data_IF_869395487279
#
_entry.id   IF_869395487279
#
_cell.length_a   1.000
_cell.length_b   1.000
_cell.length_c   1.000
_cell.angle_alpha   90.00
_cell.angle_beta   90.00
_cell.angle_gamma   90.00
#
_symmetry.space_group_name_H-M   'P 1'
#
loop_
_entity.id
_entity.type
_entity.pdbx_description
1 polymer ?
#
# COMPACT_ATOMS: atom_id res chain seq x y z
N UNK A 1 23.26 -16.80 18.51
CA UNK A 1 21.97 -16.06 19.17
C UNK A 1 22.41 -14.85 19.09
N UNK A 2 21.27 -14.06 18.38
CA UNK A 2 21.06 -12.97 17.99
C UNK A 2 21.41 -11.79 19.02
N UNK A 3 21.52 -10.44 18.43
CA UNK A 3 21.76 -9.31 19.03
C UNK A 3 20.48 -8.83 19.89
N UNK A 4 19.57 -9.38 20.01
CA UNK A 4 17.95 -9.54 20.48
C UNK A 4 17.65 -10.97 21.34
N UNK A 5 17.30 -10.55 22.55
CA UNK A 5 16.32 -11.58 23.10
C UNK A 5 15.28 -11.95 22.77
N UNK A 6 14.30 -10.58 22.47
CA UNK A 6 12.98 -10.06 22.35
C UNK A 6 12.43 -9.53 21.07
N UNK A 7 11.83 -9.85 20.56
CA UNK A 7 11.02 -8.78 19.63
C UNK A 7 9.36 -8.65 20.15
N UNK A 8 9.14 -7.07 20.13
CA UNK A 8 7.96 -6.92 20.39
C UNK A 8 7.00 -5.97 18.89
N UNK A 9 6.08 -6.74 18.98
CA UNK A 9 5.22 -6.46 17.38
C UNK A 9 4.41 -5.04 18.32
N UNK A 10 4.53 -3.92 17.82
CA UNK A 10 3.79 -2.26 17.47
C UNK A 10 2.72 -2.38 16.92
N UNK A 11 1.75 -2.45 17.91
CA UNK A 11 0.06 -1.82 17.23
C UNK A 11 -0.12 -0.51 18.24
N UNK A 12 -1.19 -0.45 17.66
CA UNK A 12 -1.85 0.76 18.44
C UNK A 12 -3.40 0.13 19.33
N UNK A 13 -3.93 0.90 19.95
CA UNK A 13 -5.35 0.21 20.17
C UNK A 13 -6.54 1.46 19.49
N UNK A 14 -7.46 1.11 19.16
CA UNK A 14 -8.23 1.43 18.47
C UNK A 14 -8.35 2.88 17.17
N UNK A 15 -7.53 1.70 16.24
CA UNK A 15 -7.84 1.49 14.95
C UNK A 15 -8.63 1.01 13.89
N UNK A 16 -8.54 2.17 12.87
CA UNK A 16 -9.99 1.68 11.84
C UNK A 16 -10.00 0.72 11.61
N UNK A 17 -8.75 -0.01 11.18
CA UNK A 17 -8.37 -0.87 10.65
C UNK A 17 -7.87 -2.19 11.75
N UNK A 18 -8.39 -1.63 12.71
CA UNK A 18 -8.32 -3.50 13.56
C UNK A 18 -9.76 -4.45 13.65
N UNK A 19 -9.12 -5.05 13.91
CA UNK A 19 -10.46 -6.13 13.95
C UNK A 19 -11.43 -6.75 15.22
N UNK A 20 -12.86 -6.11 15.46
CA UNK A 20 -13.32 -6.27 16.44
C UNK A 20 -13.37 -7.78 16.99
N UNK A 21 -13.11 -9.02 16.10
CA UNK A 21 -12.62 -10.42 16.52
C UNK A 21 -11.68 -10.50 17.30
N UNK A 22 -10.77 -9.76 16.92
CA UNK A 22 -9.05 -9.79 17.77
C UNK A 22 -10.12 -9.65 19.41
N UNK A 23 -9.30 -10.24 20.48
CA UNK A 23 -9.39 -9.81 22.04
C UNK A 23 -9.22 -8.35 22.37
N UNK A 24 -10.56 -7.70 22.27
CA UNK A 24 -10.48 -6.10 23.27
C UNK A 24 -10.62 -5.18 21.40
N UNK A 25 -10.46 -6.35 20.32
CA UNK A 25 -10.70 -5.41 18.86
C UNK A 25 -9.68 -4.57 18.49
N UNK A 26 -8.27 -4.82 19.36
CA UNK A 26 -7.35 -3.94 19.32
C UNK A 26 -5.90 -4.19 18.19
N UNK A 27 -5.90 -5.28 17.55
CA UNK A 27 -4.98 -5.16 16.22
C UNK A 27 -5.53 -5.95 15.35
N UNK A 28 -4.61 -6.11 14.30
CA UNK A 28 -5.15 -7.30 13.29
C UNK A 28 -4.69 -8.36 13.42
N UNK A 29 -5.70 -9.04 12.49
CA UNK A 29 -6.40 -10.73 12.63
C UNK A 29 -4.60 -11.59 12.97
N UNK A 30 -3.73 -11.14 11.87
CA UNK A 30 -2.40 -11.62 11.78
C UNK A 30 -1.52 -11.11 12.60
N UNK A 31 -1.74 -10.33 13.78
CA UNK A 31 -0.41 -9.92 14.36
C UNK A 31 0.33 -11.12 15.28
N UNK A 32 -0.91 -11.71 16.08
CA UNK A 32 -0.43 -12.90 16.36
C UNK A 32 0.86 -13.68 16.05
N UNK A 33 0.01 -13.97 15.04
CA UNK A 33 1.05 -14.76 14.08
C UNK A 33 2.27 -14.94 14.10
N UNK A 34 2.85 -13.78 13.69
CA UNK A 34 3.89 -13.10 13.84
C UNK A 34 4.77 -12.88 15.38
N UNK A 35 3.67 -12.83 16.17
CA UNK A 35 4.25 -13.17 18.15
C UNK A 35 4.63 -14.97 17.57
N UNK A 36 3.86 -15.72 17.70
CA UNK A 36 4.33 -17.11 17.71
C UNK A 36 5.10 -17.53 16.63
N UNK A 37 5.45 -16.89 15.79
CA UNK A 37 6.91 -17.00 14.85
C UNK A 37 8.20 -17.08 15.01
N UNK A 38 7.92 -15.45 16.13
CA UNK A 38 9.50 -15.21 16.73
C UNK A 38 9.50 -16.38 18.03
N UNK A 39 8.55 -17.03 18.67
CA UNK A 39 8.41 -17.61 19.68
C UNK A 39 9.13 -19.16 19.49
N UNK A 40 8.61 -19.71 18.31
CA UNK A 40 9.14 -21.10 17.53
C UNK A 40 10.35 -20.66 17.19
N UNK A 41 10.69 -19.67 16.79
CA UNK A 41 12.83 -19.21 17.18
C UNK A 41 13.13 -19.22 18.23
N UNK A 42 12.84 -19.66 18.97
CA UNK A 42 13.52 -19.20 20.62
C UNK A 42 13.55 -17.95 21.29
N UNK A 43 13.03 -17.00 20.53
CA UNK A 43 12.73 -15.14 20.91
C UNK A 43 11.43 -14.99 21.33
N UNK A 44 11.61 -14.79 22.87
CA UNK A 44 10.64 -13.76 23.38
C UNK A 44 9.71 -12.57 22.42
N UNK A 45 8.48 -12.93 22.35
CA UNK A 45 7.77 -12.19 21.61
C UNK A 45 6.41 -12.15 22.26
N UNK A 46 5.78 -10.54 22.28
CA UNK A 46 4.55 -10.29 22.60
C UNK A 46 4.14 -8.82 21.48
N UNK A 47 2.24 -8.22 22.10
CA UNK A 47 2.24 -7.36 21.14
C UNK A 47 2.17 -6.07 22.27
N UNK A 48 3.15 -4.83 21.98
CA UNK A 48 3.03 -3.86 22.64
C UNK A 48 2.38 -2.71 21.76
N UNK A 49 0.93 -2.43 22.56
CA UNK A 49 0.50 -1.43 22.25
C UNK A 49 1.25 0.04 22.64
N UNK A 50 1.60 0.74 21.80
CA UNK A 50 2.05 2.36 21.64
C UNK A 50 1.33 3.17 21.65
N UNK A 51 1.59 4.52 22.28
CA UNK A 51 0.83 5.84 22.85
C UNK A 51 1.58 6.85 22.64
N UNK A 52 1.46 7.96 22.52
CA UNK A 52 2.60 9.21 22.19
C UNK A 52 3.16 8.99 23.70
N UNK A 53 2.89 8.28 24.56
CA UNK A 53 4.01 8.17 25.84
C UNK A 53 5.48 7.21 25.64
N UNK A 54 5.18 6.71 24.70
CA UNK A 54 6.51 5.38 23.96
C UNK A 54 7.40 6.37 23.26
N UNK A 55 8.08 6.64 23.29
CA UNK A 55 9.39 7.05 22.79
C UNK A 55 10.67 5.97 22.51
N UNK A 56 11.06 6.11 21.61
CA UNK A 56 12.84 5.33 21.52
C UNK A 56 13.39 5.26 22.47
N UNK A 57 13.43 6.15 23.28
CA UNK A 57 14.11 6.24 24.58
C UNK A 57 13.74 5.49 25.93
N UNK A 58 12.64 5.83 25.64
CA UNK A 58 11.64 5.18 26.82
C UNK A 58 11.49 3.38 26.97
N UNK A 59 11.11 3.40 25.12
CA UNK A 59 11.08 2.10 25.16
C UNK A 59 12.57 1.20 25.01
N UNK A 60 13.36 1.51 24.54
CA UNK A 60 14.86 0.66 24.96
C UNK A 60 15.07 0.67 26.10
N UNK A 61 14.75 2.04 27.23
CA UNK A 61 15.16 1.93 28.34
C UNK A 61 14.28 0.70 29.33
N UNK A 62 12.81 0.32 29.20
CA UNK A 62 11.89 -0.43 29.38
C UNK A 62 12.30 -2.07 28.81
N UNK A 63 12.60 -2.05 27.71
CA UNK A 63 12.66 -3.13 27.42
C UNK A 63 14.19 -3.69 26.40
N UNK A 64 15.32 -3.54 27.55
CA UNK A 64 16.54 -4.12 26.80
C UNK A 64 16.74 -5.30 26.14
N UNK A 65 17.49 -5.36 25.39
CA UNK A 65 18.45 -6.24 24.20
C UNK A 65 16.20 -7.09 23.76
N UNK A 66 16.05 -5.91 23.22
CA UNK A 66 14.60 -6.08 22.40
C UNK A 66 15.04 -4.86 21.19
N UNK A 67 14.18 -5.99 19.99
CA UNK A 67 13.63 -5.67 18.67
C UNK A 67 12.95 -5.41 18.76
N UNK A 68 12.35 -4.52 17.63
CA UNK A 68 10.63 -3.81 17.82
C UNK A 68 10.13 -4.06 16.14
N UNK A 69 9.38 -4.57 15.81
CA UNK A 69 8.38 -4.80 14.64
C UNK A 69 7.49 -3.76 14.28
N UNK A 70 7.22 -2.63 13.78
CA UNK A 70 6.08 -1.79 13.40
C UNK A 70 4.97 -2.60 12.80
N UNK A 71 3.87 -2.31 13.21
CA UNK A 71 2.40 -3.36 12.44
C UNK A 71 1.48 -2.08 13.31
N UNK A 72 1.40 -0.99 12.80
CA UNK A 72 0.85 0.39 12.73
C UNK A 72 0.77 0.90 11.57
N UNK A 73 -0.73 1.34 10.76
CA UNK A 73 -0.52 1.90 9.15
C UNK A 73 0.03 3.58 9.47
N UNK A 74 0.46 3.90 8.84
CA UNK A 74 0.84 5.26 9.09
C UNK A 74 -0.19 6.45 8.55
N UNK A 75 -1.03 6.87 9.76
CA UNK A 75 -1.94 7.56 10.00
C UNK A 75 -2.24 8.18 11.23
N UNK A 76 -2.74 9.15 11.40
CA UNK A 76 -3.24 10.22 12.70
C UNK A 76 -4.14 9.08 13.58
N UNK A 77 -4.09 8.55 15.05
CA UNK A 77 -4.58 8.02 16.02
C UNK A 77 -4.80 9.04 17.25
N UNK A 78 -5.95 8.80 17.84
CA UNK A 78 -6.04 9.44 18.82
C UNK A 78 -5.34 9.44 20.05
N UNK A 79 -4.54 8.50 19.87
CA UNK A 79 -3.38 8.43 21.17
C UNK A 79 -2.02 8.51 20.64
N UNK A 80 -1.99 8.48 19.57
CA UNK A 80 -0.77 8.40 18.61
C UNK A 80 -0.63 9.48 17.56
N UNK A 81 -0.08 10.37 16.80
CA UNK A 81 0.28 10.61 15.90
C UNK A 81 1.19 10.01 14.76
N UNK A 82 0.73 10.50 13.22
CA UNK A 82 2.06 9.63 12.81
C UNK A 82 3.29 10.37 12.82
N UNK A 83 3.36 11.56 13.08
CA UNK A 83 4.69 12.24 13.33
C UNK A 83 5.43 11.26 14.45
N UNK A 84 4.72 11.26 15.75
CA UNK A 84 5.15 10.28 17.42
C UNK A 84 5.35 9.41 16.64
N UNK A 85 4.53 8.65 15.70
CA UNK A 85 5.26 7.31 15.63
C UNK A 85 5.95 7.12 14.76
N UNK A 86 6.41 8.14 13.58
CA UNK A 86 7.96 8.29 12.93
C UNK A 86 8.79 8.69 13.23
N UNK A 87 8.72 9.67 14.36
CA UNK A 87 9.81 9.83 15.42
C UNK A 87 10.17 8.63 16.44
N UNK A 88 9.39 7.93 17.05
CA UNK A 88 9.46 6.83 17.64
C UNK A 88 10.19 5.45 16.60
N UNK A 89 9.39 5.28 15.32
CA UNK A 89 10.70 4.50 14.86
C UNK A 89 12.01 4.75 14.38
N UNK A 90 12.63 5.81 14.06
CA UNK A 90 13.18 6.99 13.39
C UNK A 90 14.71 6.67 14.77
N UNK A 91 14.32 7.07 15.98
CA UNK A 91 14.78 6.83 17.48
C UNK A 91 15.62 5.01 17.58
N UNK A 92 14.43 4.05 17.22
CA UNK A 92 14.99 2.81 17.16
C UNK A 92 15.82 2.31 16.50
N UNK A 93 15.40 2.72 14.92
CA UNK A 93 16.44 2.24 13.94
C UNK A 93 17.92 3.13 14.09
N UNK A 94 17.59 4.22 14.86
CA UNK A 94 19.36 4.69 14.72
C UNK A 94 20.06 4.11 16.02
N UNK A 95 19.35 3.13 16.75
CA UNK A 95 19.86 2.32 17.92
C UNK A 95 20.06 1.06 16.92
N UNK A 96 19.47 0.66 15.66
CA UNK A 96 19.65 -0.38 15.06
C UNK A 96 18.35 -1.41 16.00
N UNK A 97 17.97 -0.72 16.67
CA UNK A 97 16.87 -2.14 17.19
C UNK A 97 15.31 -2.19 16.78
N UNK A 98 15.36 -1.72 15.47
CA UNK A 98 13.89 -1.58 14.53
C UNK A 98 14.20 -2.75 13.08
N UNK A 99 13.09 -3.76 13.31
CA UNK A 99 13.06 -4.30 12.09
C UNK A 99 12.52 -4.04 11.45
N UNK A 100 11.47 -3.00 10.90
CA UNK A 100 11.03 -2.70 9.98
C UNK A 100 9.21 -2.39 10.57
N UNK A 101 8.61 -1.55 9.25
CA UNK A 101 9.12 -0.86 8.05
C UNK A 101 10.03 0.40 8.51
N UNK A 102 10.98 0.83 7.44
CA UNK A 102 12.10 2.10 8.00
C UNK A 102 11.08 3.12 8.12
N UNK A 103 11.14 4.53 8.44
CA UNK A 103 10.93 5.60 8.48
C UNK A 103 10.67 6.27 7.24
N UNK A 104 11.84 5.79 6.33
CA UNK A 104 12.40 6.02 5.18
C UNK A 104 11.14 5.82 3.84
N UNK A 105 11.43 4.03 3.81
CA UNK A 105 10.12 3.46 3.43
C UNK A 105 8.64 4.12 3.50
N UNK A 106 7.87 4.02 4.76
CA UNK A 106 6.55 4.84 4.94
C UNK A 106 6.74 5.94 4.17
N UNK A 107 7.83 6.82 4.57
CA UNK A 107 7.53 8.16 3.35
C UNK A 107 8.04 7.82 2.00
N UNK A 108 8.75 7.62 1.44
CA UNK A 108 9.11 7.27 -0.35
C UNK A 108 8.15 6.62 -0.68
N UNK A 109 7.66 5.37 0.28
CA UNK A 109 6.77 3.86 -0.61
C UNK A 109 5.76 3.79 -0.39
N UNK A 110 4.68 4.81 0.80
CA UNK A 110 3.78 4.49 1.72
C UNK A 110 2.80 5.65 1.10
N UNK A 111 3.11 7.01 0.12
CA UNK A 111 2.01 7.82 -0.67
C UNK A 111 2.53 7.45 -1.98
N UNK A 112 1.19 8.41 -2.47
CA UNK A 112 1.17 8.41 -4.18
C UNK A 112 2.15 8.95 -4.81
N UNK A 113 2.44 9.90 -4.43
CA UNK A 113 4.08 10.48 -5.31
C UNK A 113 4.75 8.94 -5.68
N UNK A 114 4.78 8.07 -5.32
CA UNK A 114 5.35 7.08 -5.95
C UNK A 114 5.38 6.92 -6.89
N UNK A 115 3.74 6.63 -7.29
CA UNK A 115 3.54 6.87 -9.10
C UNK A 115 3.83 7.89 -9.57
N UNK A 116 3.98 8.67 -9.20
CA UNK A 116 4.46 10.14 -10.28
C UNK A 116 6.43 10.11 -10.00
N UNK A 117 6.69 9.48 -9.23
CA UNK A 117 8.61 9.30 -9.56
C UNK A 117 8.60 8.14 -10.04
N UNK A 118 7.60 6.75 -10.02
CA UNK A 118 8.06 5.88 -11.10
C UNK A 118 7.26 5.96 -12.45
N UNK A 119 6.46 6.89 -13.09
CA UNK A 119 5.93 7.05 -14.14
C UNK A 119 6.48 7.02 -15.64
N UNK A 120 7.82 6.74 -15.19
CA UNK A 120 8.74 6.85 -16.76
C UNK A 120 9.27 5.55 -16.45
N UNK A 121 8.89 4.64 -14.96
CA UNK A 121 10.02 3.22 -15.05
C UNK A 121 8.77 2.15 -15.94
N UNK A 122 9.78 0.89 -16.27
CA UNK A 122 8.89 -0.35 -17.25
C UNK A 122 7.32 -0.75 -16.62
N UNK A 123 7.01 0.12 -15.27
CA UNK A 123 5.58 -0.14 -14.80
C UNK A 123 5.00 1.31 -14.47
N UNK A 124 5.32 2.14 -15.20
CA UNK A 124 5.06 3.45 -14.71
C UNK A 124 4.04 3.86 -16.09
N UNK A 125 2.70 4.59 -15.27
CA UNK A 125 1.91 5.05 -16.23
C UNK A 125 2.21 6.62 -16.62
N UNK A 126 2.88 6.83 -18.14
CA UNK A 126 3.20 8.06 -18.52
C UNK A 126 2.36 9.24 -18.00
N UNK A 127 1.25 8.74 -18.10
CA UNK A 127 0.00 10.05 -17.76
C UNK A 127 -0.17 10.40 -16.60
N UNK A 128 0.64 10.01 -15.55
CA UNK A 128 0.69 10.74 -14.01
C UNK A 128 1.16 11.76 -13.99
N UNK A 129 0.43 12.43 -13.40
CA UNK A 129 0.70 14.06 -13.05
C UNK A 129 0.76 13.96 -11.93
N UNK A 130 1.44 15.06 -11.50
CA UNK A 130 1.31 16.18 -9.65
C UNK A 130 0.80 17.03 -9.65
N UNK A 131 0.04 17.28 -8.29
CA UNK A 131 -1.24 18.52 -8.55
C UNK A 131 -0.34 19.26 -7.49
N UNK A 132 -0.40 19.75 -7.43
CA UNK A 132 -0.11 20.87 -5.72
C UNK A 132 -1.01 21.50 -5.38
N UNK A 133 -1.56 21.13 -3.51
CA UNK A 133 -2.41 21.68 -3.08
C UNK A 133 -2.66 22.92 -3.31
N UNK A 134 -1.73 24.52 -3.66
CA UNK A 134 -1.88 25.41 -3.61
C UNK A 134 -2.80 25.51 -5.20
N UNK A 135 -2.34 25.00 -6.31
CA UNK A 135 -2.91 24.84 -7.58
C UNK A 135 -4.45 23.99 -7.83
N UNK A 136 -4.34 22.79 -6.95
CA UNK A 136 -5.85 22.63 -7.06
C UNK A 136 -6.74 23.41 -6.02
N UNK A 137 -6.17 24.22 -4.87
CA UNK A 137 -7.28 25.05 -4.12
C UNK A 137 -7.64 26.68 -5.54
N UNK A 138 -6.48 27.08 -6.15
CA UNK A 138 -6.43 28.32 -7.20
C UNK A 138 -7.22 27.94 -8.60
N UNK A 139 -7.17 26.65 -8.55
CA UNK A 139 -8.03 26.19 -9.81
C UNK A 139 -7.59 26.94 -11.01
N UNK A 140 -6.25 27.63 -11.39
CA UNK A 140 -6.33 28.27 -12.74
C UNK A 140 -5.93 27.90 -13.98
N UNK A 141 -6.67 26.72 -14.00
CA UNK A 141 -6.45 25.14 -14.92
C UNK A 141 -6.13 24.11 -14.92
N UNK A 142 -5.83 23.90 -13.58
CA UNK A 142 -5.61 22.31 -12.83
C UNK A 142 -6.36 21.76 -13.16
N UNK A 143 -7.92 21.69 -13.09
CA UNK A 143 -9.14 20.87 -13.39
C UNK A 143 -8.73 20.06 -14.69
N UNK A 144 -8.52 21.05 -15.37
CA UNK A 144 -8.37 20.71 -17.54
C UNK A 144 -6.97 19.80 -17.15
N UNK A 145 -6.16 19.88 -16.59
CA UNK A 145 -4.70 19.25 -16.14
C UNK A 145 -5.15 17.58 -15.79
N UNK A 146 -6.12 17.61 -14.70
CA UNK A 146 -6.33 16.23 -14.21
C UNK A 146 -7.56 15.63 -15.10
N UNK A 147 -8.37 16.03 -16.10
CA UNK A 147 -9.80 15.49 -16.78
C UNK A 147 -9.87 16.72 -17.94
N UNK A 148 -9.17 16.52 -18.75
CA UNK A 148 -9.15 17.45 -20.28
C UNK A 148 -11.20 17.50 -20.48
N UNK A 149 -11.54 18.21 -21.01
CA UNK A 149 -12.86 18.83 -21.43
C UNK A 149 -12.92 17.64 -22.67
N UNK A 150 -13.78 16.73 -22.70
CA UNK A 150 -14.03 15.90 -23.70
C UNK A 150 -12.84 14.50 -23.75
N UNK A 151 -11.98 14.67 -22.68
CA UNK A 151 -10.66 13.34 -22.92
C UNK A 151 -11.26 12.19 -22.41
N UNK A 152 -10.48 11.49 -22.25
CA UNK A 152 -10.64 10.11 -21.59
C UNK A 152 -10.85 10.26 -20.15
N UNK A 153 -11.83 8.60 -19.40
CA UNK A 153 -11.80 8.82 -18.25
C UNK A 153 -10.04 8.93 -17.30
N UNK A 154 -10.31 9.51 -16.17
CA UNK A 154 -8.93 9.60 -15.74
C UNK A 154 -9.76 9.51 -14.07
N UNK A 155 -8.76 9.29 -12.98
CA UNK A 155 -8.63 8.67 -11.78
C UNK A 155 -7.31 10.01 -11.39
N UNK A 156 -7.96 10.88 -9.81
CA UNK A 156 -7.86 11.55 -9.25
C UNK A 156 -7.46 11.12 -7.59
N UNK A 157 -6.08 10.93 -6.79
CA UNK A 157 -5.70 9.98 -5.96
C UNK A 157 -5.21 11.10 -5.27
N UNK A 158 -5.88 11.10 -3.76
CA UNK A 158 -4.75 12.15 -2.66
C UNK A 158 -3.55 11.62 -2.14
N UNK A 159 -2.60 11.73 -2.05
CA UNK A 159 -1.46 11.08 -1.31
C UNK A 159 -1.30 10.52 -0.23
N UNK A 160 -2.06 10.33 0.68
CA UNK A 160 -2.01 9.50 1.74
C UNK A 160 -3.67 8.91 1.92
N UNK A 161 -3.92 7.56 1.90
CA UNK A 161 -5.35 7.10 1.71
C UNK A 161 -5.01 5.51 1.65
N UNK A 162 -5.87 4.96 2.44
CA UNK A 162 -6.15 3.70 2.30
C UNK A 162 -7.65 3.11 2.02
N UNK A 163 -7.36 1.67 1.53
CA UNK A 163 -8.75 1.17 1.09
C UNK A 163 -10.02 1.77 0.08
N UNK A 164 -9.17 2.78 -0.55
CA UNK A 164 -10.18 3.87 -2.02
C UNK A 164 -10.26 5.02 -0.94
N UNK A 165 -10.05 5.27 -0.22
CA UNK A 165 -10.35 6.91 0.38
C UNK A 165 -9.37 7.52 -0.40
N UNK A 166 -9.86 8.88 -1.10
CA UNK A 166 -9.31 9.86 -1.76
C UNK A 166 -9.03 9.30 -2.85
N UNK A 167 -9.70 7.96 -3.58
CA UNK A 167 -9.52 7.83 -4.97
C UNK A 167 -10.64 7.64 -5.97
N UNK A 168 -10.66 8.60 -6.96
CA UNK A 168 -12.27 9.01 -7.69
C UNK A 168 -11.54 8.80 -9.15
N UNK A 169 -12.95 7.75 -9.70
CA UNK A 169 -13.10 7.51 -11.35
C UNK A 169 -13.24 9.12 -11.26
N UNK A 170 -13.32 10.10 -12.67
CA UNK A 170 -13.32 11.10 -13.16
C UNK A 170 -13.67 10.98 -14.82
N UNK A 171 -15.01 11.05 -14.97
CA UNK A 171 -15.78 11.11 -16.36
C UNK A 171 -16.65 12.25 -17.11
N UNK A 172 -16.26 12.76 -18.33
CA UNK A 172 -16.51 14.08 -18.30
C UNK A 172 -18.38 13.86 -18.44
N UNK A 173 -19.28 14.46 -18.29
CA UNK A 173 -20.48 14.01 -19.14
C UNK A 173 -21.06 15.49 -19.44
N UNK A 174 -20.57 15.65 -20.72
CA UNK A 174 -21.03 16.72 -21.66
C UNK A 174 -19.75 17.73 -21.25
N UNK A 175 -20.08 19.13 -21.56
CA UNK A 175 -19.18 20.27 -21.67
C UNK A 175 -19.19 20.68 -19.67
N UNK A 176 -20.28 20.45 -18.85
CA UNK A 176 -20.28 21.48 -18.10
C UNK A 176 -20.35 20.22 -16.95
N UNK A 177 -20.40 18.82 -16.99
CA UNK A 177 -20.28 18.10 -15.66
C UNK A 177 -19.10 17.11 -15.83
N UNK A 178 -19.59 16.48 -14.63
CA UNK A 178 -18.30 15.26 -14.22
C UNK A 178 -19.21 14.67 -13.74
N UNK A 179 -18.87 13.17 -13.87
CA UNK A 179 -19.67 11.64 -13.11
C UNK A 179 -18.01 11.66 -12.23
N UNK A 180 -18.27 11.23 -11.04
CA UNK A 180 -17.15 11.02 -10.19
C UNK A 180 -17.56 9.94 -9.15
N UNK A 181 -16.69 8.83 -9.23
CA UNK A 181 -17.35 7.91 -8.88
C UNK A 181 -16.08 7.32 -7.49
N UNK A 182 -16.55 7.61 -6.25
CA UNK A 182 -15.48 7.68 -5.11
C UNK A 182 -15.54 5.77 -4.86
N UNK A 183 -14.02 5.32 -5.06
CA UNK A 183 -14.13 3.85 -4.91
C UNK A 183 -14.05 3.51 -3.50
N UNK A 184 -14.41 4.37 -2.32
CA UNK A 184 -13.56 4.00 -1.00
C UNK A 184 -15.62 3.88 -0.58
N UNK A 185 -16.73 4.69 -1.24
CA UNK A 185 -18.41 4.33 -0.58
C UNK A 185 -18.75 3.11 -2.09
N UNK A 186 -18.53 3.32 -3.20
CA UNK A 186 -18.75 2.56 -4.79
C UNK A 186 -19.77 3.99 -5.07
N UNK A 187 -19.87 5.05 -4.78
CA UNK A 187 -21.04 5.42 -5.24
C UNK A 187 -21.08 6.38 -6.22
N UNK A 188 -21.55 6.91 -7.17
CA UNK A 188 -21.28 7.40 -8.24
C UNK A 188 -22.53 9.03 -8.54
N UNK A 189 -21.28 10.17 -8.30
CA UNK A 189 -21.98 11.66 -7.98
C UNK A 189 -21.84 12.64 -9.20
N UNK A 190 -22.95 12.71 -9.74
CA UNK A 190 -22.84 13.82 -10.81
C UNK A 190 -22.89 14.96 -10.71
N UNK A 191 -21.90 15.89 -11.09
CA UNK A 191 -21.28 17.43 -10.23
C UNK A 191 -21.18 18.04 -11.40
N UNK A 192 -21.76 19.73 -10.94
CA UNK A 192 -20.35 20.57 -12.24
C UNK A 192 -19.35 20.72 -11.79
N UNK A 193 -18.30 20.79 -13.10
CA UNK A 193 -17.31 20.37 -13.33
C UNK A 193 -16.43 21.35 -12.48
N UNK A 194 -16.98 22.98 -12.28
CA UNK A 194 -16.07 23.79 -11.42
C UNK A 194 -16.43 23.20 -9.97
N UNK A 195 -16.99 22.25 -9.80
CA UNK A 195 -17.13 22.16 -8.01
C UNK A 195 -16.33 20.69 -7.78
N UNK A 196 -15.12 20.45 -8.40
CA UNK A 196 -14.88 19.14 -8.23
C UNK A 196 -13.67 19.36 -7.11
N UNK A 197 -13.02 20.37 -7.82
CA UNK A 197 -12.16 20.85 -6.66
C UNK A 197 -11.84 21.38 -5.68
N UNK A 198 -13.43 22.21 -5.21
CA UNK A 198 -13.41 22.12 -4.19
C UNK A 198 -13.91 20.88 -3.45
N UNK A 199 -14.92 20.14 -3.69
CA UNK A 199 -14.88 18.82 -3.03
C UNK A 199 -13.98 17.98 -2.77
N UNK A 200 -12.98 17.77 -3.25
CA UNK A 200 -11.69 17.08 -3.49
C UNK A 200 -10.65 17.89 -2.27
N UNK A 201 -10.64 18.81 -2.43
CA UNK A 201 -10.08 19.69 -1.31
C UNK A 201 -10.74 19.52 0.21
N UNK A 202 -11.66 19.51 0.50
CA UNK A 202 -12.76 19.21 1.53
C UNK A 202 -12.18 17.70 2.28
N UNK A 203 -12.38 17.24 1.32
CA UNK A 203 -11.51 15.92 1.72
C UNK A 203 -10.04 15.88 2.24
N UNK A 204 -9.11 16.58 1.56
CA UNK A 204 -7.89 16.36 1.51
C UNK A 204 -7.13 17.26 1.17
N UNK A 205 -6.14 17.77 2.07
CA UNK A 205 -5.58 18.80 2.38
C UNK A 205 -4.05 18.68 1.95
N UNK A 206 -3.54 17.85 1.54
CA UNK A 206 -2.35 17.64 0.77
C UNK A 206 -2.41 17.63 -1.05
N UNK A 207 -1.10 17.61 -1.32
CA UNK A 207 -1.09 17.12 -3.12
C UNK A 207 -1.52 15.98 -3.37
N UNK A 208 -1.82 15.82 -4.71
CA UNK A 208 -3.01 14.68 -5.26
C UNK A 208 -2.32 14.42 -6.72
N UNK A 209 -2.05 13.30 -7.09
CA UNK A 209 -1.96 13.10 -7.97
C UNK A 209 -3.20 12.71 -9.41
N UNK A 210 -3.00 12.43 -10.58
CA UNK A 210 -3.88 12.22 -11.59
C UNK A 210 -3.23 10.85 -12.65
N UNK A 211 -3.80 10.34 -12.84
CA UNK A 211 -3.44 9.30 -14.06
C UNK A 211 -4.55 8.96 -14.30
N UNK A 212 -4.06 7.98 -15.57
CA UNK A 212 -5.17 7.36 -16.57
C UNK A 212 -5.96 6.35 -16.12
N UNK A 213 -7.37 6.27 -16.04
CA UNK A 213 -8.12 5.40 -15.81
C UNK A 213 -7.42 4.03 -16.85
N UNK A 214 -7.58 2.60 -16.05
CA UNK A 214 -6.97 1.52 -16.46
C UNK A 214 -8.27 0.57 -16.28
N UNK A 215 -9.01 0.58 -17.58
CA UNK A 215 -10.29 0.01 -17.87
C UNK A 215 -10.32 -1.63 -17.60
N UNK A 216 -9.24 -2.10 -17.29
CA UNK A 216 -9.36 -3.74 -17.02
C UNK A 216 -9.27 -4.20 -15.55
N UNK A 217 -9.16 -2.63 -14.94
CA UNK A 217 -9.44 -2.77 -13.48
C UNK A 217 -10.56 -4.22 -13.35
N UNK A 218 -11.64 -4.52 -14.51
CA UNK A 218 -12.72 -4.59 -14.03
C UNK A 218 -12.56 -6.90 -14.14
N UNK A 219 -11.36 -6.86 -14.70
CA UNK A 219 -10.40 -7.90 -14.68
C UNK A 219 -10.14 -8.85 -13.77
N UNK A 220 -9.36 -7.51 -13.22
CA UNK A 220 -8.50 -7.71 -11.49
C UNK A 220 -7.59 -6.43 -11.40
N UNK A 221 -6.84 -6.75 -10.35
CA UNK A 221 -5.81 -6.25 -10.12
C UNK A 221 -4.87 -7.29 -9.17
N UNK A 222 -3.72 -7.38 -9.90
CA UNK A 222 -2.65 -8.02 -9.33
C UNK A 222 -1.88 -7.29 -7.91
N UNK A 223 -1.99 -8.06 -7.09
CA UNK A 223 -0.83 -7.67 -5.83
C UNK A 223 0.34 -9.00 -5.44
N UNK A 224 1.27 -8.24 -5.74
CA UNK A 224 2.51 -8.95 -5.71
C UNK A 224 3.16 -8.81 -3.99
N UNK A 225 2.77 -9.70 -3.91
CA UNK A 225 3.23 -9.71 -2.28
C UNK A 225 5.17 -10.04 -2.14
N UNK A 226 5.69 -8.92 -1.86
CA UNK A 226 7.21 -9.07 -1.69
C UNK A 226 7.86 -9.16 -0.55
N UNK A 227 9.28 -9.72 -0.57
CA UNK A 227 9.98 -9.60 0.31
C UNK A 227 11.24 -9.49 -0.30
N UNK A 228 12.06 -7.95 0.12
CA UNK A 228 13.15 -7.58 -0.34
C UNK A 228 12.41 -7.60 -2.17
N UNK A 229 13.53 -7.87 -2.74
CA UNK A 229 13.51 -8.48 -4.38
C UNK A 229 12.91 -9.81 -5.14
N UNK A 230 12.25 -10.31 -3.30
CA UNK A 230 11.71 -11.73 -3.85
C UNK A 230 10.32 -11.63 -3.61
N UNK A 231 9.59 -12.35 -5.17
CA UNK A 231 8.15 -12.48 -4.48
C UNK A 231 7.82 -13.53 -3.71
N UNK A 232 7.10 -13.37 -2.90
CA UNK A 232 6.17 -14.66 -1.36
C UNK A 232 4.65 -14.86 -2.99
N UNK A 233 4.50 -14.05 -2.92
CA UNK A 233 2.84 -14.78 -3.86
C UNK A 233 2.60 -13.76 -4.71
N UNK A 234 1.94 -14.09 -5.64
CA UNK A 234 0.79 -13.09 -6.29
C UNK A 234 -0.41 -13.53 -5.93
N UNK A 235 -1.40 -12.63 -5.95
CA UNK A 235 -2.76 -12.45 -5.33
C UNK A 235 -3.40 -11.78 -6.54
N UNK A 236 -4.21 -12.08 -7.40
CA UNK A 236 -5.10 -11.74 -8.13
C UNK A 236 -6.38 -11.42 -7.99
N UNK A 237 -7.06 -10.20 -7.57
CA UNK A 237 -7.91 -9.81 -6.54
C UNK A 237 -8.98 -9.42 -7.93
N UNK A 238 -10.36 -10.30 -8.07
CA UNK A 238 -11.36 -9.99 -9.34
C UNK A 238 -12.35 -9.22 -8.81
N UNK A 239 -12.79 -8.29 -8.97
CA UNK A 239 -13.98 -7.64 -8.88
C UNK A 239 -15.24 -8.15 -9.03
N UNK A 240 -16.48 -8.75 -7.98
CA UNK A 240 -17.42 -9.20 -8.51
C UNK A 240 -18.19 -9.04 -9.52
N UNK A 241 -18.26 -7.17 -9.59
CA UNK A 241 -19.44 -6.64 -10.31
C UNK A 241 -18.07 -5.89 -11.64
N UNK A 242 -18.39 -6.15 -12.58
CA UNK A 242 -17.99 -5.79 -14.11
C UNK A 242 -17.28 -4.63 -13.82
N UNK A 243 -18.86 -3.54 -13.49
CA UNK A 243 -18.67 -2.02 -13.44
C UNK A 243 -17.42 -1.33 -12.29
N UNK A 244 -17.49 -2.28 -11.21
CA UNK A 244 -16.35 -1.99 -10.35
C UNK A 244 -15.17 -1.21 -10.53
N UNK A 245 -15.25 0.12 -9.34
CA UNK A 245 -13.77 0.85 -9.80
C UNK A 245 -12.89 0.28 -8.89
N UNK A 246 -12.99 -0.80 -8.13
CA UNK A 246 -11.98 -1.24 -7.04
C UNK A 246 -12.02 -2.61 -6.91
N UNK A 247 -10.88 -2.98 -7.14
CA UNK A 247 -11.20 -4.63 -6.53
C UNK A 247 -11.03 -4.90 -5.19
N UNK A 248 -10.93 -3.75 -3.81
CA UNK A 248 -10.99 -4.47 -2.52
C UNK A 248 -11.88 -5.49 -2.16
N UNK A 249 -11.57 -6.06 -1.50
CA UNK A 249 -12.57 -7.16 -0.30
C UNK A 249 -13.71 -6.44 0.04
N UNK A 250 -14.02 -4.83 0.44
CA UNK A 250 -15.20 -3.90 0.42
C UNK A 250 -15.73 -3.79 -0.96
N UNK A 251 -15.18 -4.61 -1.69
CA UNK A 251 -16.22 -4.47 -3.02
C UNK A 251 -16.33 -5.94 -3.69
N UNK A 252 -16.51 -6.66 -2.84
CA UNK A 252 -16.62 -8.21 -2.77
C UNK A 252 -16.07 -9.24 -3.77
N UNK A 253 -14.54 -8.61 -3.99
CA UNK A 253 -13.42 -8.99 -5.05
C UNK A 253 -13.71 -10.52 -4.57
N UNK A 254 -13.14 -11.23 -5.32
CA UNK A 254 -12.98 -12.58 -5.26
C UNK A 254 -10.98 -12.68 -5.34
N UNK A 255 -10.47 -13.02 -4.90
CA UNK A 255 -8.57 -13.35 -4.43
C UNK A 255 -8.13 -14.46 -4.77
N UNK A 256 -7.30 -15.08 -6.02
CA UNK A 256 -6.93 -15.92 -6.39
C UNK A 256 -5.49 -15.65 -6.33
N UNK A 257 -5.04 -17.19 -5.86
CA UNK A 257 -3.17 -17.06 -5.97
C UNK A 257 -3.08 -17.54 -7.31
N UNK A 258 -2.31 -17.07 -7.62
CA UNK A 258 -1.29 -17.82 -9.15
C UNK A 258 -0.31 -18.26 -8.56
N UNK A 259 -0.15 -19.69 -9.87
CA UNK A 259 1.32 -20.24 -9.44
C UNK A 259 2.65 -19.81 -9.92
N UNK A 260 2.87 -19.60 -9.10
CA UNK A 260 4.53 -18.79 -9.49
C UNK A 260 5.39 -19.44 -10.93
N UNK A 261 5.59 -20.69 -10.99
CA UNK A 261 6.01 -21.66 -11.98
C UNK A 261 5.28 -21.12 -13.23
N UNK A 262 3.52 -21.25 -13.15
CA UNK A 262 3.44 -20.62 -14.36
C UNK A 262 2.99 -19.25 -15.05
N UNK A 263 3.47 -18.84 -13.99
CA UNK A 263 3.33 -17.33 -14.37
C UNK A 263 5.19 -16.45 -14.10
N UNK A 264 6.05 -17.43 -14.32
CA UNK A 264 7.82 -17.03 -14.07
C UNK A 264 7.72 -15.87 -15.15
N UNK A 265 7.49 -15.96 -16.47
CA UNK A 265 7.75 -14.93 -17.18
C UNK A 265 7.36 -13.01 -16.11
N UNK A 266 6.33 -13.28 -15.62
CA UNK A 266 5.91 -12.12 -15.09
C UNK A 266 6.55 -12.03 -13.73
N UNK A 267 6.40 -12.60 -12.89
CA UNK A 267 7.42 -13.31 -11.48
C UNK A 267 8.92 -12.55 -11.94
N UNK A 268 9.70 -13.13 -13.02
CA UNK A 268 10.95 -12.66 -13.13
C UNK A 268 11.25 -11.44 -13.83
N UNK A 269 10.39 -10.64 -14.02
CA UNK A 269 9.99 -8.97 -14.54
C UNK A 269 9.79 -8.10 -13.85
N UNK A 270 8.78 -8.47 -13.02
CA UNK A 270 8.64 -7.83 -11.24
C UNK A 270 9.77 -7.69 -10.60
N UNK A 271 10.88 -9.22 -9.79
CA UNK A 271 11.67 -9.10 -9.27
C UNK A 271 12.81 -8.24 -9.31
N UNK A 272 12.86 -8.66 -11.08
CA UNK A 272 14.39 -7.47 -11.99
C UNK A 272 13.68 -5.98 -11.71
N UNK A 273 12.62 -5.42 -11.85
CA UNK A 273 12.24 -4.31 -11.68
C UNK A 273 12.50 -3.48 -10.44
N UNK A 274 12.02 -4.85 -9.31
CA UNK A 274 12.29 -4.10 -8.02
C UNK A 274 13.71 -3.98 -7.44
N UNK A 275 14.67 -4.38 -8.10
CA UNK A 275 15.86 -4.01 -8.23
C UNK A 275 16.65 -2.80 -8.62
N UNK A 276 15.67 -1.59 -9.45
CA UNK A 276 15.96 -1.28 -10.24
C UNK A 276 15.40 0.22 -9.56
N UNK A 277 14.40 -0.39 -9.07
CA UNK A 277 13.80 1.05 -8.08
C UNK A 277 14.05 1.62 -7.62
N UNK A 278 15.65 1.25 -6.58
CA UNK A 278 16.14 1.84 -5.86
C UNK A 278 17.16 3.09 -5.93
N UNK A 279 17.52 3.09 -7.17
CA UNK A 279 18.10 4.25 -7.88
C UNK A 279 17.21 5.30 -7.99
N UNK A 280 15.84 4.74 -8.74
CA UNK A 280 14.78 6.11 -8.59
C UNK A 280 14.61 6.94 -7.52
N UNK A 281 14.56 5.83 -6.13
CA UNK A 281 13.60 6.13 -5.32
C UNK A 281 14.71 6.83 -4.22
N UNK A 282 15.97 6.61 -4.48
CA UNK A 282 17.14 6.77 -3.54
C UNK A 282 16.73 6.62 -2.52
N UNK A 283 16.49 4.69 -2.20
CA UNK A 283 16.63 4.29 -1.09
C UNK A 283 17.53 3.52 -1.15
N UNK A 284 18.54 2.94 0.13
CA UNK A 284 19.12 2.56 0.14
C UNK A 284 18.94 0.66 0.10
N UNK A 285 17.54 0.34 0.50
CA UNK A 285 17.41 -0.98 -0.08
C UNK A 285 15.56 -1.08 -0.23
N UNK A 286 14.52 -1.88 -0.73
CA UNK A 286 13.18 -2.38 -0.82
C UNK A 286 13.16 -2.93 0.66
N UNK A 287 11.72 -2.46 1.50
CA UNK A 287 11.52 -3.19 3.10
C UNK A 287 11.64 -5.06 2.81
N UNK A 288 11.73 -4.79 4.24
CA UNK A 288 11.85 -6.77 3.98
C UNK A 288 10.21 -7.30 3.62
N UNK A 289 9.34 -6.59 3.91
CA UNK A 289 7.81 -6.97 3.62
C UNK A 289 7.27 -5.53 2.68
N UNK A 290 6.72 -5.56 1.72
CA UNK A 290 5.39 -4.83 1.11
C UNK A 290 4.80 -5.66 -0.04
N UNK A 291 4.19 -4.70 -0.54
CA UNK A 291 3.37 -5.17 -2.02
C UNK A 291 3.31 -4.36 -3.25
N UNK A 292 3.35 -4.43 -4.30
CA UNK A 292 3.13 -3.66 -5.51
C UNK A 292 1.79 -4.23 -6.20
N UNK A 293 0.94 -3.23 -6.21
CA UNK A 293 -0.39 -3.03 -6.72
C UNK A 293 -0.40 -3.44 -8.38
N UNK A 294 -0.70 -3.58 -9.11
CA UNK A 294 -0.83 -3.15 -10.55
C UNK A 294 -2.30 -3.81 -10.93
N UNK A 295 -2.66 -2.66 -12.50
CA UNK A 295 -3.60 -2.96 -13.14
C UNK A 295 -3.19 -3.25 -14.57
N UNK A 296 -3.78 -4.44 -15.51
CA UNK A 296 -3.57 -4.87 -16.56
C UNK A 296 -3.64 -3.25 -17.70
N UNK A 297 -2.77 -2.97 -18.98
CA UNK A 297 -3.45 -2.76 -19.39
C UNK A 297 -3.18 -2.89 -21.32
N UNK A 298 -4.03 -2.48 -21.86
CA UNK A 298 -4.12 -3.48 -23.28
C UNK A 298 -2.70 -2.90 -24.26
N UNK A 299 -1.93 -3.97 -24.72
CA UNK A 299 -0.99 -3.75 -25.30
C UNK A 299 -0.54 -4.81 -25.12
N UNK A 300 0.38 -5.59 -26.10
CA UNK A 300 1.63 -6.39 -25.62
C UNK A 300 2.91 -5.34 -25.22
N UNK A 301 3.67 -5.88 -23.99
CA UNK A 301 4.51 -4.99 -23.60
C UNK A 301 5.37 -4.30 -24.86
N UNK A 302 5.77 -3.52 -24.61
CA UNK A 302 7.27 -2.61 -25.53
C UNK A 302 8.42 -2.41 -24.64
N UNK A 303 9.42 -2.51 -25.43
CA UNK A 303 10.90 -2.17 -24.58
C UNK A 303 10.88 -2.95 -23.29
N UNK A 304 11.46 -2.25 -22.09
CA UNK A 304 11.12 -3.00 -20.83
C UNK A 304 9.77 -3.04 -20.26
N UNK A 305 8.66 -2.56 -20.51
CA UNK A 305 7.66 -2.74 -20.06
C UNK A 305 7.22 -4.16 -19.29
N UNK A 306 6.43 -4.13 -18.09
CA UNK A 306 6.62 -5.76 -17.34
C UNK A 306 5.02 -6.32 -18.44
N UNK A 307 5.60 -7.63 -18.46
CA UNK A 307 4.81 -8.23 -19.20
C UNK A 307 3.22 -8.72 -18.28
N UNK A 308 2.35 -8.83 -19.23
CA UNK A 308 1.06 -9.65 -18.18
C UNK A 308 1.33 -11.03 -17.89
N UNK A 309 0.24 -11.76 -17.82
CA UNK A 309 0.08 -12.99 -17.70
C UNK A 309 -0.74 -13.25 -19.02
N UNK A 310 -1.78 -11.91 -19.91
CA UNK A 310 -2.21 -12.38 -20.85
C UNK A 310 -1.05 -11.46 -22.09
N UNK A 311 -0.33 -12.45 -23.10
CA UNK A 311 0.72 -11.48 -23.97
C UNK A 311 0.22 -10.66 -24.82
N UNK A 312 -0.98 -10.36 -24.81
CA UNK A 312 -1.82 -8.90 -25.75
C UNK A 312 -1.29 -7.82 -24.30
N UNK A 313 -1.18 -7.88 -23.04
CA UNK A 313 -1.53 -6.88 -22.12
C UNK A 313 0.14 -6.77 -21.58
N UNK A 314 0.16 -5.83 -20.53
CA UNK A 314 1.09 -4.86 -19.73
C UNK A 314 0.33 -5.22 -18.37
N UNK A 315 1.45 -4.74 -17.68
CA UNK A 315 1.31 -4.45 -16.12
C UNK A 315 1.45 -2.61 -16.00
N UNK A 316 0.66 -2.31 -15.07
CA UNK A 316 0.74 -0.62 -14.43
C UNK A 316 0.47 -0.70 -13.02
N UNK A 317 1.48 -0.07 -12.80
CA UNK A 317 1.53 0.24 -11.07
C UNK A 317 0.68 1.00 -10.43
N UNK A 318 -0.55 0.85 -10.17
CA UNK A 318 -1.55 1.09 -9.12
C UNK A 318 -1.43 1.81 -7.43
N UNK A 319 -0.89 1.11 -6.81
CA UNK A 319 -0.12 1.14 -5.84
C UNK A 319 0.99 0.45 -4.80
N UNK A 320 1.81 1.32 -4.30
CA UNK A 320 2.94 0.34 -3.07
C UNK A 320 2.08 0.72 -1.43
N UNK A 321 2.76 -0.86 -1.22
CA UNK A 321 1.79 -0.56 0.21
C UNK A 321 3.37 -1.04 1.13
N UNK A 322 3.73 -0.28 2.02
CA UNK A 322 5.42 -1.06 2.82
C UNK A 322 4.80 -0.91 4.07
N UNK A 323 3.81 -0.38 5.04
CA UNK A 323 3.07 -0.35 6.13
C UNK A 323 2.48 -1.24 6.52
N UNK A 324 2.08 -1.60 7.75
CA UNK A 324 0.93 -2.39 7.61
C UNK A 324 0.11 -3.26 7.04
N UNK A 325 0.77 -4.05 6.10
CA UNK A 325 0.61 -5.46 4.76
C UNK A 325 -0.32 -6.29 5.53
N UNK A 326 -1.12 -7.15 5.35
CA UNK A 326 -1.65 -8.27 5.22
C UNK A 326 -1.21 -9.19 5.07
N UNK A 327 -0.96 -10.05 6.03
CA UNK A 327 -0.10 -11.56 6.11
C UNK A 327 -1.18 -12.53 4.69
N UNK A 328 -2.41 -12.45 4.67
CA UNK A 328 -3.50 -12.63 4.15
C UNK A 328 -5.03 -12.48 3.89
N UNK A 329 -5.37 -12.67 3.16
CA UNK A 329 -6.68 -12.18 2.36
C UNK A 329 -8.05 -12.35 3.80
N UNK A 330 -8.19 -13.90 4.14
CA UNK A 330 -9.17 -13.92 5.62
C UNK A 330 -8.53 -14.59 5.99
N UNK A 331 -9.35 -15.35 7.04
CA UNK A 331 -9.36 -16.17 8.41
C UNK A 331 -9.50 -17.42 8.20
N UNK A 332 -9.51 -18.46 7.41
CA UNK A 332 -10.28 -19.48 6.86
C UNK A 332 -8.24 -20.43 7.58
N UNK A 333 -9.01 -21.64 7.55
CA UNK A 333 -7.66 -22.31 8.34
C UNK A 333 -6.27 -22.48 7.30
N UNK A 334 -6.48 -22.75 5.95
CA UNK A 334 -6.14 -22.58 5.22
C UNK A 334 -5.12 -20.97 5.26
N UNK A 335 -6.19 -20.37 5.04
CA UNK A 335 -5.08 -19.11 5.63
C UNK A 335 -4.69 -18.50 6.53
N UNK A 336 -4.81 -19.19 7.71
CA UNK A 336 -4.20 -19.37 8.80
C UNK A 336 -2.84 -19.83 8.78
N UNK A 337 -2.65 -21.32 8.12
CA UNK A 337 -1.35 -22.04 8.16
C UNK A 337 -0.44 -21.41 6.72
N UNK A 338 -1.28 -20.48 5.77
CA UNK A 338 0.02 -19.82 5.38
C UNK A 338 0.51 -18.56 5.45
N UNK A 339 -0.29 -17.65 6.36
CA UNK A 339 -0.13 -16.41 7.51
C UNK A 339 0.96 -17.02 8.18
N UNK A 340 1.25 -18.09 9.10
CA UNK A 340 2.29 -18.51 9.73
C UNK A 340 3.43 -18.56 8.65
N UNK A 341 3.51 -19.15 7.62
CA UNK A 341 4.30 -19.31 6.66
C UNK A 341 5.05 -18.38 6.72
N UNK A 342 4.66 -16.92 5.99
CA UNK A 342 4.70 -15.53 6.26
C UNK A 342 5.01 -15.04 7.08
N UNK A 343 5.08 -15.46 8.05
CA UNK A 343 5.06 -14.93 9.65
C UNK A 343 6.70 -15.20 9.93
N UNK A 344 6.69 -16.95 9.61
CA UNK A 344 7.76 -17.85 9.89
C UNK A 344 9.45 -16.99 9.17
N UNK A 345 8.84 -16.39 7.88
CA UNK A 345 10.16 -16.32 6.79
C UNK A 345 10.45 -14.74 7.19
N UNK A 346 9.26 -14.17 7.82
CA UNK A 346 9.41 -12.59 8.27
C UNK A 346 10.22 -12.69 9.48
N UNK A 347 10.21 -13.69 10.32
CA UNK A 347 10.87 -13.47 11.34
C UNK A 347 12.43 -14.53 10.97
N UNK A 348 12.34 -15.07 10.22
CA UNK A 348 14.09 -16.26 9.28
C UNK A 348 14.53 -14.70 8.63
N UNK A 349 13.89 -13.64 8.35
CA UNK A 349 14.34 -12.58 7.37
C UNK A 349 15.07 -11.44 8.54
N UNK A 350 14.27 -11.17 9.51
CA UNK A 350 14.20 -10.19 10.55
C UNK A 350 15.34 -10.43 11.48
N UNK A 351 15.86 -12.35 11.96
CA UNK A 351 16.65 -12.45 12.92
C UNK A 351 18.14 -12.74 12.44
N UNK A 352 18.14 -12.81 11.20
CA UNK A 352 19.32 -12.69 10.44
C UNK A 352 20.34 -11.38 11.23
#
# INVERSE_FOLDING_TARGET
>A
MGKFKRVLVLEVEMAKDKNASTPGGKYRKDTPWLVEAFKKKGVESEVLFVTNKDTAESLLAKYPDTAFLGRVNPMDYPVLSLDEYVAMLSGLNAKGALFGPLPEHMDRLGSKMILYELKDSAMGDREVRLHMLADLKANTGELDKIIPKGGEPRVLKMMRGSTGLGVWKLENKGDNEIAMTDAYTSTTEVLPREKLLVKFCELSQEDAISMSFLPLIKDGEFRFLMSKHKILEVVHKKPVDETAFTATLRSGAVYNILDLTEHKKMVDAVEQWSKNIKEILKIDDVPYWWSVDCIEAEGAPTGDQIPSSNPSRHLLLSEINCSCLGLVADTSEEAKQKGMKFADMIADIVLQ
#
